data_IF_186990257270
#
_entry.id   IF_186990257270
#
_cell.length_a   1.000
_cell.length_b   1.000
_cell.length_c   1.000
_cell.angle_alpha   90.00
_cell.angle_beta   90.00
_cell.angle_gamma   90.00
#
_symmetry.space_group_name_H-M   'P 1'
#
loop_
_entity.id
_entity.type
_entity.pdbx_description
1 polymer ?
#
# COMPACT_ATOMS: atom_id res chain seq x y z
N UNK A 1 -7.19 -26.13 -18.92
CA UNK A 1 -7.87 -25.65 -17.69
C UNK A 1 -7.08 -24.42 -16.85
N UNK A 2 -7.44 -23.95 -16.33
CA UNK A 2 -6.75 -22.39 -15.68
C UNK A 2 -5.76 -22.58 -15.01
N UNK A 3 -4.59 -22.17 -15.16
CA UNK A 3 -3.10 -22.40 -14.68
C UNK A 3 -3.10 -21.28 -13.23
N UNK A 4 -4.38 -20.66 -13.29
CA UNK A 4 -3.78 -19.82 -12.30
C UNK A 4 -3.90 -20.26 -11.08
N UNK A 5 -2.81 -20.29 -10.82
CA UNK A 5 -2.99 -21.50 -9.32
C UNK A 5 -2.63 -21.26 -7.92
N UNK A 6 -2.42 -19.33 -7.95
CA UNK A 6 -2.88 -18.82 -6.54
C UNK A 6 -3.31 -16.77 -6.56
N UNK A 7 -3.85 -16.96 -5.74
CA UNK A 7 -4.40 -15.65 -5.36
C UNK A 7 -3.73 -15.29 -3.78
N UNK A 8 -3.27 -14.50 -4.22
CA UNK A 8 -2.49 -13.61 -2.84
C UNK A 8 -2.86 -12.54 -2.28
N UNK A 9 -3.61 -12.91 -0.91
CA UNK A 9 -4.11 -11.18 -0.30
C UNK A 9 -3.19 -10.84 -0.01
N UNK A 10 -3.59 -9.58 -0.49
CA UNK A 10 -2.22 -8.14 -0.22
C UNK A 10 -2.93 -6.61 0.33
N UNK A 11 -2.32 -6.48 1.52
CA UNK A 11 -3.27 -5.00 2.21
C UNK A 11 -2.32 -3.91 2.00
N UNK A 12 -2.35 -2.80 2.09
CA UNK A 12 -1.80 -1.54 1.80
C UNK A 12 -2.42 -0.38 2.94
N UNK A 13 -1.69 0.49 3.45
CA UNK A 13 -1.89 1.69 4.27
C UNK A 13 -1.91 2.90 3.39
N UNK A 14 -3.16 3.52 3.50
CA UNK A 14 -3.16 4.70 2.98
C UNK A 14 -3.35 5.63 4.67
N UNK A 15 -2.17 6.01 4.19
CA UNK A 15 -0.84 7.03 5.78
C UNK A 15 -1.69 8.57 5.16
N UNK A 16 -2.02 9.11 6.10
CA UNK A 16 -2.43 10.82 5.63
C UNK A 16 -1.80 11.36 7.02
N UNK A 17 -1.48 12.59 6.21
CA UNK A 17 -1.13 13.51 7.15
C UNK A 17 -1.79 15.12 7.27
N UNK A 18 -1.52 16.04 8.35
CA UNK A 18 -2.94 16.82 8.04
C UNK A 18 -2.65 17.43 6.83
N UNK A 19 -1.26 17.71 6.52
CA UNK A 19 -1.19 18.72 5.10
C UNK A 19 -1.63 17.88 3.97
N UNK A 20 -2.16 16.80 4.15
CA UNK A 20 -2.91 16.27 2.61
C UNK A 20 -1.86 15.44 1.99
N UNK A 21 -0.59 14.89 2.93
CA UNK A 21 0.46 14.16 2.06
C UNK A 21 0.16 12.76 2.10
N UNK A 22 0.20 12.08 1.14
CA UNK A 22 0.16 10.58 1.96
C UNK A 22 1.73 9.87 2.08
N UNK A 23 1.71 8.91 2.67
CA UNK A 23 3.15 7.90 2.45
C UNK A 23 3.17 7.19 1.68
N UNK A 24 4.57 6.94 1.05
CA UNK A 24 4.60 6.00 -0.24
C UNK A 24 5.83 5.04 0.11
N UNK A 25 6.08 4.32 -0.42
CA UNK A 25 7.36 3.36 -0.19
C UNK A 25 8.02 2.79 -1.12
N UNK A 26 9.63 2.65 -1.02
CA UNK A 26 10.20 2.23 -2.09
C UNK A 26 10.18 0.60 -1.89
N UNK A 27 10.12 -0.15 -3.07
CA UNK A 27 10.13 -1.80 -2.66
C UNK A 27 12.18 -1.75 -2.80
N UNK A 28 12.72 -2.78 -2.06
CA UNK A 28 13.95 -2.98 -2.29
C UNK A 28 14.55 -3.46 -3.81
N UNK A 29 15.51 -3.00 -3.75
CA UNK A 29 16.13 -3.61 -5.59
C UNK A 29 16.02 -4.95 -5.76
N UNK A 30 16.08 -5.94 -4.30
CA UNK A 30 15.56 -7.37 -4.35
C UNK A 30 14.47 -8.02 -4.92
N UNK A 31 13.07 -7.14 -4.71
CA UNK A 31 12.23 -7.61 -4.18
C UNK A 31 11.30 -7.55 -5.77
N UNK A 32 10.31 -8.41 -5.76
CA UNK A 32 9.50 -8.72 -6.99
C UNK A 32 8.90 -6.93 -7.62
N UNK A 33 9.45 -6.70 -8.71
CA UNK A 33 9.19 -5.05 -8.92
C UNK A 33 9.72 -4.16 -8.33
N UNK A 34 11.44 -4.31 -8.49
CA UNK A 34 12.82 -3.80 -8.17
C UNK A 34 11.86 -2.66 -8.40
N UNK A 35 12.52 -1.41 -6.92
CA UNK A 35 12.08 -0.15 -6.46
C UNK A 35 11.52 0.38 -7.36
N UNK A 36 9.87 -0.41 -7.38
CA UNK A 36 8.76 0.88 -8.02
C UNK A 36 8.09 1.49 -6.36
N UNK A 37 7.36 2.15 -6.34
CA UNK A 37 7.08 2.39 -5.31
C UNK A 37 5.39 1.92 -4.76
N UNK A 38 5.40 2.19 -3.93
CA UNK A 38 3.79 1.81 -3.10
C UNK A 38 2.83 2.34 -2.14
N UNK A 39 2.17 1.59 -1.59
CA UNK A 39 1.84 2.12 -0.91
C UNK A 39 2.13 0.99 0.48
N UNK A 40 2.77 1.65 1.46
CA UNK A 40 3.00 0.47 2.57
C UNK A 40 2.12 -0.82 2.94
N UNK A 41 2.77 -2.04 2.99
CA UNK A 41 1.61 -2.86 3.65
C UNK A 41 2.64 -4.17 2.82
N UNK A 42 1.31 -5.28 3.10
CA UNK A 42 2.33 -6.70 2.67
C UNK A 42 1.26 -7.74 2.58
N UNK A 43 1.64 -9.35 2.58
CA UNK A 43 0.43 -10.13 2.26
C UNK A 43 0.37 -10.29 3.63
N UNK A 44 -1.12 -10.94 3.90
CA UNK A 44 -1.91 -11.28 4.79
C UNK A 44 -1.50 -13.19 4.90
N UNK A 45 -0.50 -13.27 6.15
CA UNK A 45 -0.24 -14.65 6.59
C UNK A 45 -1.71 -15.76 7.19
N UNK A 46 -2.00 -16.80 6.83
CA UNK A 46 -3.05 -17.70 6.92
C UNK A 46 -3.43 -17.01 8.24
N UNK A 47 -4.53 -16.87 8.44
CA UNK A 47 -5.19 -17.11 10.60
C UNK A 47 -4.95 -15.81 11.07
N UNK A 48 -4.74 -14.61 9.79
CA UNK A 48 -4.27 -13.18 9.92
C UNK A 48 -5.87 -12.47 9.10
N UNK A 49 -6.26 -11.54 10.02
CA UNK A 49 -7.28 -10.71 9.50
C UNK A 49 -6.61 -9.56 8.21
N UNK A 50 -7.25 -9.18 7.63
CA UNK A 50 -6.29 -7.63 7.02
C UNK A 50 -5.95 -6.63 8.07
N UNK A 51 -6.36 -6.41 8.75
CA UNK A 51 -6.17 -5.63 9.78
C UNK A 51 -4.96 -6.20 10.88
N UNK A 52 -4.66 -7.29 11.25
CA UNK A 52 -3.78 -7.65 12.10
C UNK A 52 -2.54 -7.69 10.82
N UNK A 53 -2.67 -8.13 9.77
CA UNK A 53 -1.42 -8.42 8.77
C UNK A 53 -1.13 -6.78 8.64
N UNK A 54 -1.82 -6.18 8.26
CA UNK A 54 -1.07 -4.44 8.02
C UNK A 54 -0.70 -3.56 8.74
N UNK A 55 -0.85 -3.60 10.50
CA UNK A 55 -0.16 -3.56 11.82
C UNK A 55 0.96 -4.32 12.00
N UNK A 56 1.22 -5.49 11.87
CA UNK A 56 2.26 -6.21 11.70
C UNK A 56 3.50 -5.88 9.87
N UNK A 57 2.94 -6.08 9.22
CA UNK A 57 3.72 -4.97 7.87
C UNK A 57 3.68 -3.88 8.29
N UNK A 58 3.39 -2.89 8.42
CA UNK A 58 3.97 -1.74 8.47
C UNK A 58 4.96 -1.70 9.90
N UNK A 59 4.71 -2.26 10.84
CA UNK A 59 5.84 -2.15 12.36
C UNK A 59 6.65 -2.81 11.35
N UNK A 60 7.01 -4.09 10.83
CA UNK A 60 7.74 -4.43 10.37
C UNK A 60 8.88 -4.03 9.76
N UNK A 61 8.13 -3.03 8.16
CA UNK A 61 8.84 -2.03 7.46
C UNK A 61 9.00 -0.96 7.75
N UNK A 62 8.57 -0.35 8.76
CA UNK A 62 8.76 1.12 9.25
C UNK A 62 8.95 1.50 10.46
N UNK A 63 8.72 0.48 11.55
CA UNK A 63 8.94 0.54 12.84
C UNK A 63 8.17 1.32 13.40
N UNK A 64 6.67 1.35 12.86
CA UNK A 64 5.13 2.53 14.04
C UNK A 64 4.45 1.14 13.79
N UNK A 65 3.45 2.11 14.91
CA UNK A 65 2.01 1.29 15.18
C UNK A 65 1.27 2.52 14.37
N UNK A 66 0.62 1.21 14.02
CA UNK A 66 -0.86 2.37 13.24
C UNK A 66 -2.38 1.75 13.26
N UNK A 67 -2.95 2.68 13.56
CA UNK A 67 -4.66 2.16 13.77
C UNK A 67 -5.40 1.79 12.11
N UNK A 68 -5.69 0.67 12.00
CA UNK A 68 -6.63 0.58 10.60
C UNK A 68 -8.23 0.99 10.84
N UNK A 69 -8.02 2.16 9.85
CA UNK A 69 -9.29 2.51 9.80
C UNK A 69 -10.45 1.96 8.57
N UNK A 70 -10.88 2.61 7.86
CA UNK A 70 -12.12 2.52 6.95
C UNK A 70 -11.40 1.96 5.25
N UNK A 71 -12.20 0.85 4.78
CA UNK A 71 -11.53 0.25 3.40
C UNK A 71 -11.67 1.38 2.96
N UNK A 72 -10.47 1.57 2.16
CA UNK A 72 -10.76 2.42 1.14
C UNK A 72 -11.22 1.52 -0.31
N UNK A 73 -10.21 0.93 -1.22
CA UNK A 73 -10.30 0.16 -2.19
C UNK A 73 -10.31 -1.30 -2.67
N UNK A 74 -11.23 -2.60 -3.03
CA UNK A 74 -10.52 -3.59 -2.85
C UNK A 74 -10.34 -3.62 -4.39
N UNK A 75 -10.19 -4.98 -4.80
CA UNK A 75 -9.59 -5.11 -6.13
C UNK A 75 -8.29 -6.13 -6.30
N UNK A 76 -9.13 -7.05 -7.89
CA UNK A 76 -7.96 -8.06 -8.11
C UNK A 76 -7.62 -7.75 -9.14
N UNK A 77 -5.88 -8.00 -9.29
CA UNK A 77 -5.24 -8.02 -10.30
C UNK A 77 -4.41 -8.93 -10.68
N UNK A 78 -4.47 -9.46 -11.83
CA UNK A 78 -3.97 -10.74 -12.57
C UNK A 78 -2.53 -10.40 -12.75
N UNK A 79 -1.04 -11.13 -12.04
CA UNK A 79 -0.18 -11.46 -12.67
C UNK A 79 0.22 -12.40 -13.57
N UNK A 80 1.05 -12.47 -14.27
CA UNK A 80 1.61 -13.96 -14.99
C UNK A 80 1.40 -14.97 -14.62
N UNK A 81 2.06 -15.08 -13.15
CA UNK A 81 2.19 -16.53 -12.51
C UNK A 81 0.87 -16.03 -11.16
N UNK A 82 0.37 -15.28 -11.07
CA UNK A 82 -0.62 -15.39 -9.73
C UNK A 82 -1.69 -14.13 -9.80
N UNK A 83 -2.51 -14.05 -9.11
CA UNK A 83 -3.60 -13.09 -8.94
C UNK A 83 -2.81 -12.54 -7.41
N UNK A 84 -3.36 -11.34 -7.39
CA UNK A 84 -3.96 -10.42 -5.85
C UNK A 84 -4.79 -10.06 -5.69
N UNK A 85 -5.50 -10.58 -4.46
CA UNK A 85 -6.49 -9.72 -4.13
C UNK A 85 -6.45 -8.56 -3.40
N UNK A 86 -5.95 -7.53 -3.56
CA UNK A 86 -5.56 -6.17 -2.98
C UNK A 86 -6.59 -5.20 -2.56
N UNK A 87 -6.60 -4.76 -1.16
CA UNK A 87 -7.41 -3.96 -0.09
C UNK A 87 -6.35 -3.07 0.51
N UNK A 88 -7.00 -1.94 0.12
CA UNK A 88 -6.37 -0.71 0.97
C UNK A 88 -7.20 -0.02 2.17
N UNK A 89 -6.85 0.25 3.00
CA UNK A 89 -7.21 0.40 4.06
C UNK A 89 -6.89 1.94 4.36
N UNK A 90 -7.92 3.11 4.90
CA UNK A 90 -7.02 4.18 5.46
C UNK A 90 -6.68 3.74 6.79
N UNK A 91 -5.45 4.57 7.16
CA UNK A 91 -4.44 4.19 8.48
C UNK A 91 -4.16 5.12 9.37
N UNK A 92 -4.36 5.17 10.24
CA UNK A 92 -3.37 6.40 11.51
C UNK A 92 -2.24 6.33 12.06
N UNK A 93 -1.61 7.15 12.11
CA UNK A 93 -0.15 6.63 12.67
C UNK A 93 -0.49 6.83 14.03
N UNK A 94 -0.22 6.06 14.71
CA UNK A 94 -0.41 6.46 16.48
C UNK A 94 0.87 6.94 17.07
N UNK A 95 1.99 6.17 16.77
CA UNK A 95 3.42 6.24 17.18
C UNK A 95 4.30 5.66 16.67
N UNK A 96 5.83 6.46 17.16
CA UNK A 96 6.91 5.43 16.75
C UNK A 96 7.58 7.03 15.30
N UNK A 97 8.82 6.20 15.66
CA UNK A 97 9.38 7.21 14.36
C UNK A 97 9.69 6.46 13.70
N UNK A 98 9.35 6.76 11.98
CA UNK A 98 9.54 6.13 10.90
C UNK A 98 10.82 5.61 10.45
N UNK A 99 11.55 4.73 9.86
CA UNK A 99 12.98 3.95 9.52
C UNK A 99 12.35 3.49 8.40
N UNK A 100 13.54 2.97 7.76
CA UNK A 100 13.52 2.03 6.76
C UNK A 100 14.05 0.76 7.03
N UNK A 101 13.42 -0.29 7.39
CA UNK A 101 13.02 -0.98 8.41
C UNK A 101 13.64 -2.08 6.95
N UNK A 102 12.16 -2.37 6.04
CA UNK A 102 12.09 -3.31 4.87
C UNK A 102 11.69 -2.46 3.92
N UNK A 103 11.95 -1.48 3.93
CA UNK A 103 11.68 -0.44 2.16
C UNK A 103 13.29 -0.08 2.33
N UNK A 104 13.33 0.24 0.36
CA UNK A 104 14.49 1.01 -0.17
C UNK A 104 14.84 2.52 0.60
N UNK A 105 13.27 3.13 0.41
CA UNK A 105 13.26 4.65 0.91
C UNK A 105 11.94 4.83 1.21
N UNK A 106 11.26 5.78 1.21
CA UNK A 106 9.94 6.42 1.79
C UNK A 106 10.25 8.03 1.33
N UNK A 107 8.62 8.07 1.25
CA UNK A 107 8.22 9.83 0.71
C UNK A 107 7.00 9.80 1.45
N UNK A 108 6.86 11.18 2.01
CA UNK A 108 5.38 11.89 1.84
C UNK A 108 4.98 12.49 0.91
N UNK A 109 4.24 12.74 -0.06
CA UNK A 109 3.94 13.22 -1.15
C UNK A 109 2.51 13.80 -0.97
N UNK A 110 2.25 15.06 -2.09
CA UNK A 110 1.01 15.16 -2.44
C UNK A 110 0.18 14.28 -3.39
N UNK A 111 -1.19 13.84 -3.36
CA UNK A 111 -1.70 13.01 -4.43
C UNK A 111 -1.26 13.68 -5.81
N UNK A 112 -1.65 14.20 -5.95
CA UNK A 112 -1.27 15.20 -7.10
C UNK A 112 0.38 14.51 -7.93
N UNK A 113 1.42 14.49 -6.83
CA UNK A 113 2.67 14.29 -7.26
C UNK A 113 2.97 12.86 -7.70
N UNK A 114 1.94 11.88 -7.19
CA UNK A 114 1.70 10.65 -7.19
C UNK A 114 2.45 9.88 -8.84
N UNK A 115 2.16 11.02 -9.99
CA UNK A 115 2.15 10.55 -10.94
C UNK A 115 3.61 10.53 -11.55
N UNK A 116 4.14 11.50 -10.40
CA UNK A 116 5.84 11.26 -10.88
C UNK A 116 6.34 10.21 -10.37
N UNK A 117 6.24 8.76 -10.10
CA UNK A 117 6.49 8.09 -9.29
C UNK A 117 6.15 6.78 -9.97
N UNK A 118 6.41 5.56 -9.76
CA UNK A 118 6.32 4.40 -10.79
C UNK A 118 5.68 3.29 -10.11
N UNK A 119 4.50 3.17 -10.58
CA UNK A 119 3.76 2.01 -9.22
C UNK A 119 3.87 0.85 -10.07
N UNK A 120 3.41 -0.24 -9.36
CA UNK A 120 2.86 -1.30 -10.26
C UNK A 120 1.47 -0.96 -10.40
N UNK A 121 1.07 -2.29 -11.38
CA UNK A 121 -0.43 -1.84 -12.12
C UNK A 121 -1.54 -2.06 -11.25
N UNK A 122 -1.23 -2.57 -10.37
CA UNK A 122 -2.59 -2.97 -8.93
C UNK A 122 -2.48 -1.81 -8.04
N UNK A 123 -1.62 -0.46 -7.78
CA UNK A 123 -2.19 0.93 -7.44
C UNK A 123 -2.43 1.48 -8.30
N UNK A 124 -2.58 1.69 -9.02
CA UNK A 124 -3.60 2.54 -10.40
C UNK A 124 -4.66 3.11 -10.08
N UNK A 125 -5.75 1.88 -9.75
CA UNK A 125 -6.91 2.88 -9.41
C UNK A 125 -7.18 2.92 -7.74
N UNK A 126 -6.38 2.65 -6.97
CA UNK A 126 -6.20 3.26 -5.71
C UNK A 126 -5.86 5.26 -5.98
N UNK A 127 -4.47 5.29 -6.70
CA UNK A 127 -4.34 6.57 -7.12
C UNK A 127 -5.37 7.30 -7.72
N UNK A 128 -6.17 6.56 -8.70
CA UNK A 128 -7.45 7.59 -9.31
C UNK A 128 -8.65 7.52 -8.37
N UNK A 129 -8.70 6.97 -7.44
CA UNK A 129 -9.35 7.37 -6.44
C UNK A 129 -9.37 8.16 -5.25
N UNK A 130 -8.06 8.67 -5.15
CA UNK A 130 -7.25 9.47 -4.51
C UNK A 130 -7.27 10.79 -5.18
N UNK A 131 -6.73 10.79 -6.45
CA UNK A 131 -6.76 12.08 -6.67
C UNK A 131 -8.62 12.70 -7.69
N UNK A 132 -9.15 11.57 -7.42
CA UNK A 132 -11.01 11.92 -7.62
C UNK A 132 -11.27 12.47 -6.51
N UNK A 133 -10.83 12.15 -4.80
CA UNK A 133 -11.23 12.49 -3.99
C UNK A 133 -10.36 14.01 -3.68
N UNK A 134 -9.33 14.41 -4.10
CA UNK A 134 -8.36 14.96 -4.10
C UNK A 134 -8.96 16.58 -4.89
N UNK A 135 -9.38 16.41 -5.41
CA UNK A 135 -9.94 17.24 -6.76
C UNK A 135 -11.28 17.50 -6.23
N UNK A 136 -11.71 18.63 -6.15
CA UNK A 136 -13.22 19.34 -6.11
C UNK A 136 -13.77 19.12 -7.25
N UNK A 137 -14.74 18.26 -7.04
CA UNK A 137 -15.76 18.57 -8.28
C UNK A 137 -17.05 19.94 -7.69
N UNK A 138 -16.62 20.46 -9.18
CA UNK A 138 -17.65 21.36 -9.23
C UNK A 138 -19.10 21.10 -9.34
#
# INVERSE_FOLDING_TARGET
MSDKTRTVRVVAALIEREDGRVLITQRRPQAFMPLKWEFPGGKVEAGESDETALVREIKEELGVQVEVGVHFMGLEHDYPDFSIDFHVYHCRLLSGEMKKLGVHDLRWVLPEELDSFEFPPADEPTIEKLLGEATPTS
#
